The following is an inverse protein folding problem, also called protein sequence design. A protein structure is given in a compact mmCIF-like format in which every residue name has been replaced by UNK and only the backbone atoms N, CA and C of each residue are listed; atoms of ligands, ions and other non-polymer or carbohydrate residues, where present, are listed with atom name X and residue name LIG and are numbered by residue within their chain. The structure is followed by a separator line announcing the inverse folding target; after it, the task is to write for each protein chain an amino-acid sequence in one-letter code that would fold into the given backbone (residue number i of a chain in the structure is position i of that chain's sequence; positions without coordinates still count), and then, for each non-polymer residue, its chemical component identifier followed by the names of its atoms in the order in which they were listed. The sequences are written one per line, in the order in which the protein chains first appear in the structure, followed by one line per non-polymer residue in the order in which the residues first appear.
data_IF_158067622711
#
_entry.id   IF_158067622711
#
_cell.length_a   1.000
_cell.length_b   1.000
_cell.length_c   1.000
_cell.angle_alpha   90.00
_cell.angle_beta   90.00
_cell.angle_gamma   90.00
#
_symmetry.space_group_name_H-M   'P 1'
#
loop_
_entity.id
_entity.type
_entity.pdbx_description
1 polymer ?
#
# COMPACT_ATOMS: atom_id res chain seq x y z
N UNK A 1 14.82 -2.40 -14.88
CA UNK A 1 14.12 -1.05 -14.51
C UNK A 1 14.10 -0.67 -13.37
N UNK A 2 14.75 -0.06 -12.62
CA UNK A 2 14.23 0.40 -11.38
C UNK A 2 12.75 0.53 -10.90
N UNK A 3 12.52 -0.23 -10.10
CA UNK A 3 11.08 -0.05 -9.46
C UNK A 3 10.57 1.37 -8.54
N UNK A 4 10.76 2.30 -9.21
CA UNK A 4 10.55 3.26 -8.63
C UNK A 4 9.29 3.33 -7.13
N UNK A 5 8.90 2.29 -7.35
CA UNK A 5 7.58 2.16 -6.22
C UNK A 5 7.82 1.28 -5.18
N UNK A 6 9.13 0.82 -5.00
CA UNK A 6 10.22 0.13 -3.91
C UNK A 6 10.92 1.04 -2.86
N UNK A 7 11.79 2.78 -3.63
CA UNK A 7 12.40 3.22 -3.10
C UNK A 7 12.03 3.87 -2.29
N UNK A 8 12.25 4.54 -1.02
CA UNK A 8 11.81 5.44 -0.22
C UNK A 8 12.42 6.86 -0.39
N UNK A 9 11.61 8.00 -0.18
CA UNK A 9 11.75 9.22 -1.15
C UNK A 9 12.66 10.01 1.06
N UNK A 10 11.79 9.23 1.60
CA UNK A 10 12.72 9.83 2.93
C UNK A 10 14.21 8.82 3.06
N UNK A 11 14.41 8.36 2.61
CA UNK A 11 15.31 7.34 2.52
C UNK A 11 16.63 8.21 1.77
N UNK A 12 16.03 8.09 0.50
CA UNK A 12 16.98 9.23 -0.47
C UNK A 12 17.63 10.59 0.28
N UNK A 13 16.50 11.46 0.94
CA UNK A 13 16.55 12.50 1.93
C UNK A 13 17.64 12.75 2.64
N UNK A 14 17.49 11.05 3.78
CA UNK A 14 17.91 10.88 4.57
C UNK A 14 19.97 10.73 3.90
N UNK A 15 19.83 9.85 3.01
CA UNK A 15 20.95 9.33 2.17
C UNK A 15 21.63 10.76 1.59
N UNK A 16 21.17 11.61 0.17
CA UNK A 16 21.84 12.44 -0.24
C UNK A 16 21.81 13.99 1.11
N UNK A 17 21.01 14.13 2.06
CA UNK A 17 21.22 15.00 2.99
C UNK A 17 22.55 14.75 3.63
N UNK A 18 22.43 13.16 4.52
CA UNK A 18 23.37 12.81 5.09
C UNK A 18 25.17 13.34 4.49
N UNK A 19 24.87 12.72 3.28
CA UNK A 19 26.31 13.15 2.48
C UNK A 19 26.70 14.65 2.61
N UNK A 20 25.96 15.26 2.16
CA UNK A 20 25.85 16.62 2.11
C UNK A 20 26.24 17.46 3.27
N UNK A 21 25.50 16.88 4.50
CA UNK A 21 25.44 17.47 5.60
C UNK A 21 27.31 17.28 6.59
N UNK A 22 27.92 16.05 5.91
CA UNK A 22 29.34 15.60 6.90
C UNK A 22 30.15 16.12 5.63
N UNK A 23 30.09 16.34 4.17
CA UNK A 23 30.76 17.11 3.43
C UNK A 23 30.92 18.71 3.81
N UNK A 24 29.86 18.82 3.74
CA UNK A 24 29.74 20.61 4.70
C UNK A 24 30.46 20.88 6.04
N UNK A 25 30.08 19.90 6.74
CA UNK A 25 30.56 20.23 8.42
C UNK A 25 32.18 20.17 8.36
N UNK A 26 32.67 18.88 7.46
CA UNK A 26 34.37 18.28 7.15
C UNK A 26 34.60 20.10 6.58
N UNK A 27 33.81 20.82 5.39
CA UNK A 27 34.42 21.85 4.86
C UNK A 27 34.49 23.13 5.58
N UNK A 28 33.41 22.97 6.93
CA UNK A 28 33.89 23.98 7.67
C UNK A 28 34.66 24.13 8.82
N UNK A 29 35.19 23.00 8.80
CA UNK A 29 36.42 22.86 9.53
C UNK A 29 37.55 23.09 9.06
N UNK A 30 37.61 22.82 7.65
CA UNK A 30 38.79 23.25 6.90
C UNK A 30 38.64 24.92 6.17
N UNK A 31 37.94 25.74 6.64
CA UNK A 31 37.68 26.84 5.99
C UNK A 31 37.09 27.02 4.79
N UNK A 32 36.86 26.30 4.37
CA UNK A 32 35.98 26.34 2.74
C UNK A 32 34.93 26.43 2.43
N UNK A 33 34.41 27.96 2.65
CA UNK A 33 33.32 28.77 2.66
C UNK A 33 32.13 27.99 1.34
N UNK A 34 32.99 27.48 0.31
CA UNK A 34 31.81 27.60 -1.01
C UNK A 34 31.11 25.94 -0.75
N UNK A 35 32.28 24.99 -0.69
CA UNK A 35 32.05 23.81 0.10
C UNK A 35 30.98 23.22 1.13
N UNK A 36 31.37 23.89 2.38
CA UNK A 36 30.26 24.03 3.35
C UNK A 36 29.23 25.16 3.00
N UNK A 37 29.12 25.86 2.66
CA UNK A 37 27.73 26.59 1.73
C UNK A 37 26.65 25.67 0.96
N UNK A 38 27.36 24.84 -0.22
CA UNK A 38 27.19 23.58 -1.03
C UNK A 38 26.59 22.50 -0.04
N UNK A 39 27.22 22.18 0.68
CA UNK A 39 26.92 20.90 1.91
C UNK A 39 26.50 20.78 2.83
N UNK A 40 26.80 22.15 3.91
CA UNK A 40 25.61 22.20 4.76
C UNK A 40 24.59 22.84 4.79
N UNK A 41 24.54 24.13 3.96
CA UNK A 41 23.73 25.19 4.27
C UNK A 41 22.47 24.13 3.50
N UNK A 42 22.50 23.55 2.51
CA UNK A 42 21.50 22.95 1.84
C UNK A 42 21.47 21.18 2.17
N UNK A 43 22.32 20.30 2.23
CA UNK A 43 22.34 19.53 2.69
C UNK A 43 21.18 19.79 4.56
N UNK A 44 21.70 20.13 5.26
CA UNK A 44 21.12 20.45 6.86
C UNK A 44 19.48 20.07 6.38
N UNK A 45 18.76 21.49 5.50
CA UNK A 45 17.20 21.35 4.83
C UNK A 45 17.27 20.11 4.59
N UNK A 46 17.77 19.11 3.33
CA UNK A 46 17.38 18.05 2.76
C UNK A 46 17.35 17.22 3.28
N UNK A 47 18.40 16.99 5.15
CA UNK A 47 18.21 15.54 5.66
C UNK A 47 17.25 15.95 6.57
N UNK A 48 16.99 17.52 7.09
CA UNK A 48 15.73 17.31 7.98
C UNK A 48 14.23 17.15 7.27
N UNK A 49 14.12 17.67 5.89
CA UNK A 49 13.08 17.17 5.51
C UNK A 49 13.37 15.62 5.23
N UNK A 50 14.27 14.74 4.97
CA UNK A 50 14.16 13.21 4.93
C UNK A 50 13.91 12.63 6.12
N UNK A 51 14.24 13.29 7.20
CA UNK A 51 13.66 12.92 8.92
C UNK A 51 12.03 12.99 8.91
N UNK A 52 11.47 14.33 8.52
CA UNK A 52 10.00 14.59 8.65
C UNK A 52 9.33 13.59 7.88
N UNK A 53 9.94 13.04 6.56
CA UNK A 53 9.25 12.21 5.49
C UNK A 53 9.45 10.92 6.22
N UNK A 54 10.26 10.51 6.77
CA UNK A 54 10.92 9.28 7.35
C UNK A 54 9.39 8.85 8.55
N UNK A 55 9.63 10.43 9.70
CA UNK A 55 8.67 9.64 10.63
C UNK A 55 6.76 9.83 10.16
N UNK A 56 6.83 10.00 8.92
CA UNK A 56 5.16 9.90 8.86
C UNK A 56 5.18 8.76 7.26
N UNK A 57 6.12 7.83 7.17
CA UNK A 57 6.44 6.96 6.21
C UNK A 57 5.89 5.71 6.43
N UNK A 58 4.94 5.64 5.55
CA UNK A 58 4.11 3.96 5.25
C UNK A 58 4.57 3.37 4.65
N UNK A 59 5.38 2.01 4.86
CA UNK A 59 6.02 1.01 3.74
C UNK A 59 4.70 0.21 2.98
N UNK A 60 5.57 -0.21 1.97
CA UNK A 60 4.87 -1.04 0.52
C UNK A 60 3.96 -2.02 1.44
N UNK A 61 2.61 -2.69 1.20
CA UNK A 61 2.17 -3.80 1.79
C UNK A 61 3.15 -5.12 0.93
N UNK A 62 3.00 -5.96 1.75
CA UNK A 62 4.24 -6.87 0.99
C UNK A 62 2.95 -7.92 0.22
N UNK A 63 3.94 -8.48 -0.44
CA UNK A 63 2.78 -9.75 -1.63
C UNK A 63 3.15 -10.87 -0.84
N UNK A 64 2.06 -11.41 -0.54
CA UNK A 64 2.27 -13.00 0.60
C UNK A 64 2.48 -14.26 -0.07
N UNK A 65 2.30 -14.07 -1.11
CA UNK A 65 2.06 -15.24 -2.65
C UNK A 65 2.72 -15.10 -3.34
N UNK A 66 3.80 -15.92 -3.63
CA UNK A 66 4.12 -15.56 -5.43
C UNK A 66 3.70 -15.65 -6.40
N UNK A 67 4.15 -14.97 -7.19
CA UNK A 67 2.70 -14.57 -8.65
C UNK A 67 3.27 -15.72 -9.65
N UNK A 68 2.14 -16.67 -9.87
CA UNK A 68 2.51 -17.97 -10.73
C UNK A 68 2.38 -17.36 -12.18
N UNK A 69 2.42 -18.01 -12.93
CA UNK A 69 2.66 -17.68 -14.81
C UNK A 69 0.94 -17.57 -15.09
N UNK A 70 -0.02 -18.49 -14.35
CA UNK A 70 -1.37 -18.81 -14.84
C UNK A 70 -1.84 -17.20 -14.29
N UNK A 71 -1.52 -17.05 -12.76
CA UNK A 71 -2.00 -15.47 -12.48
C UNK A 71 -2.10 -14.48 -13.34
N UNK A 72 -0.25 -14.60 -13.52
CA UNK A 72 -0.11 -13.31 -14.31
C UNK A 72 -0.95 -13.09 -15.75
N UNK A 73 -1.27 -14.58 -16.47
CA UNK A 73 -1.76 -14.06 -17.56
C UNK A 73 -2.94 -13.44 -17.18
N UNK A 74 -3.71 -14.10 -16.41
CA UNK A 74 -5.44 -14.02 -16.22
C UNK A 74 -5.35 -11.98 -15.62
N UNK A 75 -4.76 -11.79 -14.97
CA UNK A 75 -4.31 -10.52 -14.63
C UNK A 75 -4.11 -9.99 -15.70
N UNK A 76 -3.47 -9.95 -16.77
CA UNK A 76 -2.88 -9.35 -18.24
C UNK A 76 -4.58 -9.30 -19.15
N UNK A 77 -4.98 -9.67 -18.62
CA UNK A 77 -6.60 -9.95 -19.54
C UNK A 77 -7.70 -9.37 -18.69
N UNK A 78 -7.70 -9.82 -17.60
CA UNK A 78 -9.14 -9.55 -16.78
C UNK A 78 -8.74 -7.98 -15.83
N UNK A 79 -7.37 -7.45 -15.26
CA UNK A 79 -7.33 -6.89 -13.88
C UNK A 79 -8.21 -5.39 -14.63
N UNK A 80 -9.25 -5.02 -13.87
CA UNK A 80 -9.80 -3.62 -13.83
C UNK A 80 -8.69 -2.95 -13.35
N UNK A 81 -9.12 -1.41 -13.80
CA UNK A 81 -8.52 0.10 -13.46
C UNK A 81 -8.40 0.50 -11.95
N UNK A 82 -9.64 -0.52 -11.46
CA UNK A 82 -9.43 -0.21 -9.71
C UNK A 82 -8.45 -0.96 -8.97
N UNK A 83 -8.37 -2.42 -9.53
CA UNK A 83 -7.83 -3.96 -9.00
C UNK A 83 -5.88 -2.68 -9.55
N UNK A 84 -5.92 -2.99 -11.08
CA UNK A 84 -4.56 -1.75 -11.12
C UNK A 84 -4.04 -0.71 -9.96
N UNK A 85 -4.63 -0.13 -9.85
CA UNK A 85 -4.76 1.17 -9.14
C UNK A 85 -4.63 0.70 -7.63
N UNK A 86 -5.41 0.18 -7.07
CA UNK A 86 -5.50 -0.48 -5.61
C UNK A 86 -3.79 -0.99 -5.83
N UNK A 87 -3.32 -1.70 -6.06
CA UNK A 87 -2.36 -2.88 -6.08
C UNK A 87 -1.25 -1.73 -6.61
N UNK A 88 -1.24 -1.04 -7.11
CA UNK A 88 -0.30 0.09 -6.94
C UNK A 88 -0.04 0.84 -6.13
N UNK A 89 -1.23 0.94 -5.35
CA UNK A 89 -1.09 2.35 -4.19
C UNK A 89 -0.91 1.59 -3.10
N UNK A 90 -1.65 0.52 -2.76
CA UNK A 90 -0.88 -0.46 -1.56
C UNK A 90 0.57 -0.97 -1.52
N UNK A 91 1.12 -0.94 -2.78
CA UNK A 91 2.78 -1.50 -2.92
C UNK A 91 3.81 -0.51 -2.98
N UNK A 92 3.16 0.63 -2.73
CA UNK A 92 4.52 2.01 -2.74
C UNK A 92 4.41 2.55 -1.17
N UNK A 93 5.59 3.28 -1.42
CA UNK A 93 5.65 3.97 0.17
C UNK A 93 4.47 5.23 -0.05
N UNK A 94 4.17 5.35 0.92
CA UNK A 94 3.08 6.92 0.98
C UNK A 94 3.57 7.34 2.38
N UNK A 95 3.09 8.83 2.43
CA UNK A 95 3.57 9.73 3.30
C UNK A 95 2.31 10.05 4.28
N UNK A 96 2.29 10.76 5.60
CA UNK A 96 1.46 11.60 6.08
C UNK A 96 -0.28 10.44 6.22
N UNK A 97 -0.23 9.21 6.22
CA UNK A 97 -1.49 8.65 6.37
C UNK A 97 -1.14 8.04 7.53
N UNK A 98 -2.26 7.05 8.25
CA UNK A 98 -1.83 6.15 9.09
C UNK A 98 -1.78 4.50 8.41
N UNK A 99 -2.35 3.96 7.85
CA UNK A 99 -2.16 3.12 7.08
C UNK A 99 -2.79 2.51 5.67
N UNK A 100 -2.67 1.99 4.94
CA UNK A 100 -3.14 1.60 3.33
C UNK A 100 -4.53 1.87 3.40
N UNK A 101 -5.28 2.44 3.20
CA UNK A 101 -6.70 2.01 2.66
C UNK A 101 -7.89 2.56 4.04
N UNK A 102 -6.85 2.90 4.92
CA UNK A 102 -7.72 3.78 6.50
C UNK A 102 -8.67 4.29 6.24
N UNK A 103 -8.20 5.68 5.08
CA UNK A 103 -9.58 6.32 4.80
C UNK A 103 -10.78 5.77 4.31
N UNK A 104 -10.43 4.52 3.31
CA UNK A 104 -11.44 4.10 2.74
C UNK A 104 -12.30 2.96 3.64
N UNK A 105 -11.62 2.51 4.76
CA UNK A 105 -12.43 1.86 5.63
C UNK A 105 -13.52 2.58 6.60
N UNK A 106 -12.46 3.97 7.31
CA UNK A 106 -14.03 5.05 7.67
C UNK A 106 -14.63 4.99 6.94
N UNK A 107 -14.51 5.74 5.37
CA UNK A 107 -15.89 5.98 4.84
C UNK A 107 -16.68 4.62 4.23
N UNK A 108 -16.24 3.45 4.44
CA UNK A 108 -16.91 2.20 4.69
C UNK A 108 -17.68 1.96 5.89
N UNK A 109 -17.51 2.15 6.79
CA UNK A 109 -18.05 2.35 8.26
C UNK A 109 -17.72 1.06 8.99
N UNK A 110 -15.89 0.76 8.27
CA UNK A 110 -15.30 -0.29 8.67
C UNK A 110 -14.63 0.41 10.04
N UNK A 111 -15.38 0.68 10.99
CA UNK A 111 -14.41 1.48 11.94
C UNK A 111 -15.18 0.67 13.69
N UNK A 112 -14.43 -0.14 14.22
CA UNK A 112 -15.20 -0.85 15.44
C UNK A 112 -14.65 -0.04 16.29
N UNK A 113 -14.46 1.11 16.66
CA UNK A 113 -14.06 2.13 17.51
C UNK A 113 -13.50 3.40 16.32
N UNK A 114 -13.81 4.94 17.15
CA UNK A 114 -13.29 6.04 16.61
C UNK A 114 -11.82 6.20 16.09
N UNK A 115 -11.26 5.07 16.26
CA UNK A 115 -9.82 4.98 16.40
C UNK A 115 -9.07 4.21 15.80
N UNK A 116 -9.70 3.02 16.05
CA UNK A 116 -9.34 1.43 15.36
C UNK A 116 -9.58 1.11 13.96
N UNK A 117 -9.32 0.70 12.98
CA UNK A 117 -9.58 -0.52 11.85
C UNK A 117 -8.87 -1.51 11.68
N UNK A 118 -9.70 -1.90 10.58
CA UNK A 118 -8.80 -3.49 10.03
C UNK A 118 -7.35 -2.82 9.38
N UNK A 119 -6.02 -3.76 9.75
CA UNK A 119 -4.88 -2.98 8.93
C UNK A 119 -4.73 -3.62 8.01
N UNK A 120 -4.78 -3.57 6.58
CA UNK A 120 -3.87 -4.48 5.56
C UNK A 120 -2.68 -4.68 6.17
N UNK A 121 -2.29 -6.06 6.00
CA UNK A 121 -1.09 -6.30 6.01
C UNK A 121 -0.58 -7.54 4.91
N UNK A 122 -0.91 -7.75 4.03
CA UNK A 122 -0.73 -8.60 3.01
C UNK A 122 -1.64 -8.24 1.70
N UNK A 123 -1.30 -8.66 0.52
CA UNK A 123 -1.44 -8.47 -0.43
C UNK A 123 -1.33 -10.17 -1.34
N UNK A 124 -2.21 -10.40 -2.07
CA UNK A 124 -1.75 -11.69 -3.35
C UNK A 124 -2.78 -11.56 -4.17
N UNK A 125 -2.60 -12.35 -5.62
CA UNK A 125 -3.25 -12.50 -6.87
C UNK A 125 -3.53 -14.19 -6.68
N UNK A 126 -4.90 -14.41 -6.88
CA UNK A 126 -5.44 -15.81 -7.00
C UNK A 126 -6.01 -15.83 -8.24
N UNK A 127 -6.97 -16.81 -9.22
CA UNK A 127 -7.46 -17.19 -10.00
C UNK A 127 -8.45 -17.59 -9.06
N UNK A 128 -9.85 -17.08 -8.96
CA UNK A 128 -11.20 -16.89 -8.11
C UNK A 128 -11.46 -19.03 -8.50
N UNK A 129 -11.96 -19.63 -7.58
CA UNK A 129 -12.03 -20.75 -7.81
C UNK A 129 -14.12 -20.99 -7.24
N UNK A 130 -14.78 -19.87 -6.92
CA UNK A 130 -15.85 -19.54 -6.85
C UNK A 130 -16.53 -20.02 -7.77
N UNK A 131 -18.03 -20.56 -7.74
CA UNK A 131 -18.56 -21.22 -8.61
C UNK A 131 -19.09 -20.56 -9.97
N UNK A 132 -19.76 -18.93 -9.07
CA UNK A 132 -20.25 -18.17 -10.18
C UNK A 132 -19.00 -17.13 -11.21
N UNK A 133 -17.66 -17.11 -10.42
CA UNK A 133 -16.57 -16.61 -10.87
C UNK A 133 -15.19 -17.44 -11.53
N UNK A 134 -15.47 -18.32 -11.60
CA UNK A 134 -14.85 -19.27 -11.53
C UNK A 134 -13.78 -19.06 -12.98
N UNK A 135 -12.33 -19.16 -12.54
CA UNK A 135 -11.30 -18.78 -13.35
C UNK A 135 -10.96 -17.61 -13.92
N UNK A 136 -12.06 -16.23 -12.87
CA UNK A 136 -11.79 -15.15 -12.59
C UNK A 136 -10.28 -14.60 -12.40
N UNK A 137 -9.97 -13.64 -12.54
CA UNK A 137 -8.80 -12.66 -11.69
C UNK A 137 -9.01 -11.96 -10.53
N UNK A 138 -8.15 -12.56 -9.59
CA UNK A 138 -9.04 -12.24 -7.69
C UNK A 138 -7.71 -11.30 -7.27
N UNK A 139 -7.89 -10.28 -7.17
CA UNK A 139 -6.79 -9.03 -6.34
C UNK A 139 -7.12 -9.98 -4.62
N UNK A 140 -6.53 -10.02 -4.02
CA UNK A 140 -7.10 -10.27 -2.15
C UNK A 140 -6.31 -9.52 -1.64
N UNK A 141 -7.37 -8.68 -0.57
CA UNK A 141 -6.42 -8.07 0.38
C UNK A 141 -6.83 -8.79 2.04
N UNK A 142 -5.73 -9.14 2.44
CA UNK A 142 -5.48 -9.58 3.66
C UNK A 142 -5.31 -8.64 4.69
N UNK A 143 -6.69 -8.59 5.75
CA UNK A 143 -6.68 -7.41 6.81
C UNK A 143 -6.26 -8.58 7.94
N UNK A 144 -5.51 -7.89 9.21
CA UNK A 144 -5.84 -8.15 10.60
C UNK A 144 -7.08 -7.39 10.99
N UNK A 145 -8.26 -7.85 11.85
CA UNK A 145 -9.45 -7.63 12.17
C UNK A 145 -9.32 -8.26 13.84
N UNK A 146 -8.91 -7.42 14.32
CA UNK A 146 -9.08 -8.21 16.07
C UNK A 146 -10.22 -7.66 16.45
N UNK A 147 -10.69 -6.45 16.22
CA UNK A 147 -11.97 -5.87 17.37
C UNK A 147 -13.01 -5.45 16.10
N UNK A 148 -12.96 -6.22 15.03
CA UNK A 148 -14.71 -6.41 14.52
C UNK A 148 -14.65 -7.61 13.79
N UNK A 149 -15.73 -8.31 14.20
CA UNK A 149 -15.99 -9.88 13.86
C UNK A 149 -16.56 -10.21 12.55
N UNK A 150 -15.97 -11.22 12.19
CA UNK A 150 -16.19 -11.78 10.56
C UNK A 150 -17.57 -11.65 10.05
N UNK A 151 -18.85 -11.41 10.88
CA UNK A 151 -20.28 -11.36 10.56
C UNK A 151 -20.36 -10.00 9.96
N UNK A 152 -19.59 -8.46 10.24
CA UNK A 152 -19.64 -7.21 10.02
C UNK A 152 -19.02 -7.61 8.45
N UNK A 153 -17.99 -8.02 7.91
CA UNK A 153 -17.39 -7.98 6.75
C UNK A 153 -18.69 -8.74 5.97
N UNK A 154 -19.37 -9.96 6.06
CA UNK A 154 -20.15 -10.49 5.68
C UNK A 154 -21.34 -9.40 5.31
N UNK A 155 -21.80 -8.67 6.24
CA UNK A 155 -23.00 -7.76 6.31
C UNK A 155 -22.38 -6.66 5.29
N UNK A 156 -21.19 -6.29 5.37
CA UNK A 156 -21.10 -4.94 4.39
C UNK A 156 -20.40 -5.38 3.04
N UNK A 157 -20.69 -7.10 2.57
CA UNK A 157 -19.80 -7.37 1.36
C UNK A 157 -20.87 -6.63 0.69
N UNK A 158 -22.00 -6.39 0.04
CA UNK A 158 -22.46 -5.40 -1.06
C UNK A 158 -22.14 -4.28 -1.20
N UNK A 159 -21.57 -3.32 0.43
CA UNK A 159 -21.33 -1.98 0.30
C UNK A 159 -19.70 -2.20 -0.61
N UNK A 160 -19.38 -3.03 0.15
CA UNK A 160 -17.70 -2.76 -0.56
C UNK A 160 -17.47 -3.44 -2.18
N UNK A 161 -18.36 -4.25 -2.62
CA UNK A 161 -18.83 -4.27 -4.17
C UNK A 161 -19.21 -3.41 -4.90
N UNK A 162 -19.98 -2.36 -4.38
CA UNK A 162 -20.25 -0.89 -4.27
C UNK A 162 -19.33 0.18 -4.69
N UNK A 163 -18.66 0.41 -3.86
CA UNK A 163 -17.32 1.08 -3.51
C UNK A 163 -16.53 1.10 -4.48
N UNK A 164 -16.03 -0.34 -4.98
CA UNK A 164 -14.75 -0.56 -5.29
C UNK A 164 -15.11 -0.82 -7.07
N UNK A 165 -16.53 -0.65 -7.19
CA UNK A 165 -17.34 0.12 -8.51
C UNK A 165 -17.37 -1.19 -9.81
N UNK A 166 -17.81 -1.02 -10.75
CA UNK A 166 -18.33 -1.90 -11.94
C UNK A 166 -17.24 -2.80 -12.11
N UNK A 167 -17.93 -4.24 -12.45
CA UNK A 167 -16.80 -5.17 -12.85
C UNK A 167 -16.29 -5.94 -11.46
N UNK A 168 -16.12 -5.25 -10.73
CA UNK A 168 -15.40 -6.50 -9.09
C UNK A 168 -16.72 -6.53 -8.59
N UNK A 169 -16.61 -8.17 -8.23
CA UNK A 169 -17.56 -8.33 -7.00
C UNK A 169 -16.77 -8.67 -5.79
N UNK A 170 -16.84 -8.23 -4.59
CA UNK A 170 -16.40 -8.41 -3.32
C UNK A 170 -16.67 -9.58 -2.80
N UNK A 171 -15.59 -10.33 -1.92
CA UNK A 171 -16.19 -11.53 -1.38
C UNK A 171 -15.51 -11.71 -0.09
N UNK A 172 -15.90 -12.37 1.08
CA UNK A 172 -14.87 -11.99 2.40
C UNK A 172 -14.50 -13.72 2.67
N UNK A 173 -13.45 -13.78 3.27
CA UNK A 173 -13.47 -15.18 4.07
C UNK A 173 -12.92 -14.99 5.16
N UNK A 174 -13.13 -15.49 6.39
CA UNK A 174 -12.34 -16.00 7.94
C UNK A 174 -10.97 -16.59 7.53
N UNK A 175 -9.86 -16.07 8.22
CA UNK A 175 -8.80 -17.01 8.39
C UNK A 175 -8.46 -17.21 10.14
N UNK A 176 -7.41 -17.65 10.31
CA UNK A 176 -6.72 -17.61 11.45
C UNK A 176 -6.47 -16.18 11.77
N UNK A 177 -5.97 -16.53 13.57
CA UNK A 177 -5.74 -15.43 14.39
C UNK A 177 -6.42 -13.94 13.88
N UNK A 178 -7.69 -13.66 13.67
CA UNK A 178 -8.44 -12.90 13.30
C UNK A 178 -8.20 -11.82 12.34
N UNK A 179 -7.74 -12.81 10.99
CA UNK A 179 -7.65 -12.32 9.92
C UNK A 179 -8.79 -12.49 9.16
N UNK A 180 -8.42 -11.68 8.33
CA UNK A 180 -10.08 -11.64 7.24
C UNK A 180 -9.37 -11.40 5.34
N UNK A 181 -9.14 -12.25 4.63
CA UNK A 181 -9.52 -11.94 3.48
C UNK A 181 -10.80 -11.42 2.44
N UNK A 182 -10.03 -10.20 1.93
CA UNK A 182 -11.37 -9.41 1.25
C UNK A 182 -10.95 -9.63 -0.16
N UNK A 183 -11.62 -10.29 -0.76
CA UNK A 183 -11.41 -10.87 -2.32
C UNK A 183 -12.50 -9.81 -3.44
N UNK A 184 -11.11 -8.80 -4.43
CA UNK A 184 -12.01 -8.24 -5.15
C UNK A 184 -11.69 -8.82 -6.50
N UNK A 185 -12.70 -9.47 -7.23
CA UNK A 185 -12.49 -10.61 -7.91
C UNK A 185 -13.41 -10.10 -9.59
N UNK A 186 -12.72 -9.86 -10.43
CA UNK A 186 -12.94 -9.42 -11.58
C UNK A 186 -14.47 -10.08 -12.16
N UNK A 187 -15.35 -9.17 -12.76
CA UNK A 187 -16.38 -9.90 -13.47
C UNK A 187 -16.37 -9.00 -14.39
N UNK A 188 -16.14 -9.76 -15.74
CA UNK A 188 -16.15 -9.96 -17.04
C UNK A 188 -17.79 -9.31 -17.13
N UNK A 189 -17.84 -7.73 -17.48
CA UNK A 189 -18.70 -7.27 -18.26
C UNK A 189 -18.87 -7.61 -19.88
N UNK A 190 -19.64 -8.66 -19.66
CA UNK A 190 -20.14 -8.68 -21.14
C UNK A 190 -20.68 -7.25 -21.91
N UNK A 191 -20.02 -6.69 -22.40
CA UNK A 191 -20.40 -5.27 -23.37
C UNK A 191 -21.17 -5.68 -24.19
#
# INVERSE_FOLDING_TARGET
MLKLNKISIASIGLFVGGILFVVGFWAYSKGNSTLNLIGFFYGFPILLGGFAFKSSEVAPIPVIVPESEDVLAVRKLQETSTQKQLRKDVTRYRYGIKAHLDEVLEKLGMRPTDEERPVLIGIYEEISQAEETKGAYSLVLRFQSPLMGFEVWQEKQDKLTRFFGPGIVATVSELANKEVDLRLISQNVAD
#
